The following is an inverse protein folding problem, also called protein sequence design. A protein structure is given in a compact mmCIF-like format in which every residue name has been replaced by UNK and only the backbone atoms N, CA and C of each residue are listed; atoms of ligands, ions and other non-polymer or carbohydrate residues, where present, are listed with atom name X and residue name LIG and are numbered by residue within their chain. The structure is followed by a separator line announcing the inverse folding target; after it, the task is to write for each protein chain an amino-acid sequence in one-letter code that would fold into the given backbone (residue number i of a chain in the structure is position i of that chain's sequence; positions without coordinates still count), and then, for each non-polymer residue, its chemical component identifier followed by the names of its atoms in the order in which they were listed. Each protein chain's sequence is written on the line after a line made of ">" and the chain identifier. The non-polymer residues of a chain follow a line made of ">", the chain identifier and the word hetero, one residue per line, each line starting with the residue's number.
data_IF_696810444077
#
_entry.id   IF_696810444077
#
_cell.length_a   1.000
_cell.length_b   1.000
_cell.length_c   1.000
_cell.angle_alpha   90.00
_cell.angle_beta   90.00
_cell.angle_gamma   90.00
#
_symmetry.space_group_name_H-M   'P 1'
#
loop_
_entity.id
_entity.type
_entity.pdbx_description
1 polymer ?
#
# COMPACT_ATOMS: atom_id res chain seq x y z
N UNK A 1 -12.20 -18.44 4.37
CA UNK A 1 -12.49 -17.46 5.07
C UNK A 1 -12.54 -16.69 3.95
N UNK A 2 -13.70 -15.70 3.20
CA UNK A 2 -13.27 -14.67 2.18
C UNK A 2 -12.63 -13.60 2.61
N UNK A 3 -11.51 -13.50 1.95
CA UNK A 3 -10.81 -11.92 2.26
C UNK A 3 -11.30 -10.77 1.76
N UNK A 4 -12.37 -9.86 2.00
CA UNK A 4 -12.58 -8.53 0.92
C UNK A 4 -11.65 -8.40 0.35
N UNK A 5 -11.43 -8.51 -0.80
CA UNK A 5 -10.16 -7.44 -1.76
C UNK A 5 -10.12 -6.08 -1.62
N UNK A 6 -8.72 -5.79 -1.49
CA UNK A 6 -8.44 -4.27 -1.56
C UNK A 6 -9.54 -3.23 -2.66
N UNK A 7 -10.27 -2.03 -2.68
CA UNK A 7 -10.51 -1.29 -3.54
C UNK A 7 -10.13 0.45 -3.32
N UNK A 8 -9.41 1.03 -4.46
CA UNK A 8 -8.95 2.43 -4.66
C UNK A 8 -9.88 2.69 -5.45
N UNK A 9 -9.31 4.34 -5.25
CA UNK A 9 -10.63 5.43 -5.87
C UNK A 9 -9.33 5.58 -7.40
N UNK A 10 -9.98 5.89 -8.50
CA UNK A 10 -9.56 5.91 -9.74
C UNK A 10 -8.31 7.34 -9.89
N UNK A 11 -8.61 8.04 -9.11
CA UNK A 11 -7.44 8.87 -9.09
C UNK A 11 -6.02 8.31 -8.35
N UNK A 12 -6.49 7.36 -7.16
CA UNK A 12 -5.35 6.68 -7.03
C UNK A 12 -4.55 5.42 -7.96
N UNK A 13 -5.57 4.85 -8.53
CA UNK A 13 -4.98 4.10 -9.54
C UNK A 13 -4.38 4.80 -10.99
N UNK A 14 -4.98 5.68 -11.33
CA UNK A 14 -3.62 6.39 -12.25
C UNK A 14 -2.57 6.85 -11.62
N UNK A 15 -2.48 7.35 -10.46
CA UNK A 15 -1.19 8.32 -9.95
C UNK A 15 -0.37 6.99 -9.72
N UNK A 16 -0.70 5.50 -9.18
CA UNK A 16 0.12 4.12 -9.50
C UNK A 16 0.83 4.01 -10.70
N UNK A 17 -0.31 4.12 -11.70
CA UNK A 17 0.11 3.82 -13.22
C UNK A 17 1.08 4.90 -13.92
N UNK A 18 1.00 6.07 -13.11
CA UNK A 18 1.92 7.43 -13.44
C UNK A 18 3.46 7.34 -13.04
N UNK A 19 3.16 6.48 -12.18
CA UNK A 19 4.75 6.01 -11.18
C UNK A 19 5.18 4.74 -11.46
N UNK A 20 4.25 4.05 -11.97
CA UNK A 20 4.85 2.60 -12.29
C UNK A 20 5.98 2.25 -13.23
N UNK A 21 6.97 1.86 -12.69
CA UNK A 21 8.35 1.54 -13.32
C UNK A 21 7.85 0.75 -14.52
N UNK A 22 8.57 0.48 -15.90
CA UNK A 22 8.14 -0.34 -17.17
C UNK A 22 9.06 -1.94 -16.47
N UNK A 23 10.29 -1.85 -15.48
CA UNK A 23 10.56 -3.33 -14.89
C UNK A 23 9.44 -3.81 -14.14
N UNK A 24 8.31 -2.96 -13.74
CA UNK A 24 7.60 -3.43 -12.53
C UNK A 24 8.10 -3.94 -11.12
N UNK A 25 9.47 -3.22 -10.86
CA UNK A 25 10.02 -3.83 -9.55
C UNK A 25 9.78 -2.51 -8.24
N UNK A 26 9.29 -1.28 -8.58
CA UNK A 26 8.87 -0.23 -8.15
C UNK A 26 8.15 -0.07 -7.28
N UNK A 27 7.50 0.48 -6.17
CA UNK A 27 7.02 0.55 -5.27
C UNK A 27 5.60 0.74 -5.47
N UNK A 28 5.15 1.53 -6.94
CA UNK A 28 3.98 1.94 -7.49
C UNK A 28 3.50 1.03 -8.37
N UNK A 29 4.41 0.19 -9.35
CA UNK A 29 4.10 -1.15 -10.14
C UNK A 29 3.99 -2.00 -9.05
N UNK A 30 4.44 -2.87 -7.64
CA UNK A 30 4.24 -3.28 -7.13
C UNK A 30 2.48 -3.14 -6.42
N UNK A 31 2.59 -2.03 -5.33
CA UNK A 31 0.99 -1.54 -5.42
C UNK A 31 -0.08 -1.83 -6.12
N UNK A 32 0.53 -1.24 -7.26
CA UNK A 32 -0.91 -1.24 -9.08
C UNK A 32 -0.78 -2.87 -8.75
N UNK A 33 0.02 -3.75 -9.20
CA UNK A 33 -0.30 -4.66 -9.30
C UNK A 33 -1.08 -5.77 -8.03
N UNK A 34 -0.93 -5.60 -7.00
CA UNK A 34 -1.62 -5.72 -5.64
C UNK A 34 -3.23 -5.43 -5.63
N UNK A 35 -3.65 -4.23 -6.09
CA UNK A 35 -4.68 -3.44 -6.23
C UNK A 35 -5.45 -3.99 -7.13
N UNK A 36 -4.76 -4.94 -8.35
CA UNK A 36 -5.52 -5.21 -9.24
C UNK A 36 -5.84 -6.87 -9.37
N UNK A 37 -5.39 -7.11 -8.09
CA UNK A 37 -5.40 -9.06 -7.42
C UNK A 37 -6.83 -9.09 -6.75
N UNK A 38 -7.63 -10.31 -7.49
CA UNK A 38 -8.82 -10.23 -6.85
C UNK A 38 -9.52 -10.99 -5.57
N UNK A 39 -7.78 -11.52 -5.73
CA UNK A 39 -8.07 -11.94 -4.50
C UNK A 39 -7.55 -11.66 -3.00
N UNK A 40 -8.54 -11.20 -1.57
CA UNK A 40 -8.11 -10.54 -0.68
C UNK A 40 -7.08 -11.44 0.25
N UNK A 41 -6.68 -12.74 0.02
CA UNK A 41 -5.45 -13.75 0.50
C UNK A 41 -3.89 -13.19 0.05
N UNK A 42 -3.74 -12.77 -1.78
CA UNK A 42 -2.80 -12.79 -2.74
C UNK A 42 -2.63 -11.42 -1.68
N UNK A 43 -4.00 -10.99 -1.73
CA UNK A 43 -3.02 -9.21 -1.48
C UNK A 43 -2.71 -9.04 -0.34
N UNK A 44 -2.71 -9.76 0.86
CA UNK A 44 -2.34 -9.56 2.42
C UNK A 44 -0.93 -10.32 1.98
N UNK A 45 -0.49 -11.24 1.46
CA UNK A 45 0.49 -11.82 1.22
C UNK A 45 2.00 -10.66 0.64
N UNK A 46 0.99 -10.12 -0.49
CA UNK A 46 2.05 -8.62 -1.49
C UNK A 46 1.98 -7.48 -0.70
N UNK A 47 0.97 -7.21 -0.03
CA UNK A 47 1.40 -5.81 1.01
C UNK A 47 2.22 -6.29 1.88
N UNK A 48 2.60 -7.68 2.65
CA UNK A 48 3.45 -8.02 3.64
C UNK A 48 4.62 -7.82 3.01
N UNK A 49 4.70 -8.28 1.60
CA UNK A 49 6.17 -8.01 0.94
C UNK A 49 6.22 -6.64 0.27
N UNK A 50 5.59 -5.71 0.22
CA UNK A 50 5.43 -4.14 0.08
C UNK A 50 5.95 -3.32 1.22
N UNK A 51 5.68 -3.89 2.80
CA UNK A 51 5.54 -3.18 3.64
C UNK A 51 7.19 -2.79 3.74
N UNK A 52 7.86 -3.86 3.94
CA UNK A 52 8.93 -3.83 4.14
C UNK A 52 10.52 -2.64 3.03
N UNK A 53 9.39 -3.02 2.02
CA UNK A 53 10.24 -2.15 1.02
C UNK A 53 9.70 -0.92 1.07
N UNK A 54 8.73 -0.43 2.00
CA UNK A 54 8.76 1.04 1.75
C UNK A 54 9.40 1.37 3.06
N UNK A 55 9.76 0.42 4.29
CA UNK A 55 10.47 0.89 5.37
C UNK A 55 11.47 1.43 5.04
N UNK A 56 12.06 0.29 3.89
CA UNK A 56 13.35 0.28 3.61
C UNK A 56 13.77 1.83 3.16
N UNK A 57 12.97 2.01 1.89
CA UNK A 57 12.64 3.32 1.06
C UNK A 57 12.21 5.00 1.95
N UNK A 58 11.92 4.56 2.94
CA UNK A 58 11.42 5.58 3.68
C UNK A 58 12.75 6.30 4.87
N UNK A 59 13.36 4.91 5.03
CA UNK A 59 14.57 5.02 5.99
C UNK A 59 15.76 5.92 5.40
N UNK A 60 15.80 5.81 4.43
CA UNK A 60 17.24 6.54 3.01
C UNK A 60 16.55 7.58 3.38
N UNK A 61 15.81 8.31 3.65
CA UNK A 61 15.41 9.97 3.84
C UNK A 61 15.05 10.82 2.88
N UNK A 62 15.03 10.40 1.58
CA UNK A 62 14.81 10.54 0.44
C UNK A 62 13.39 10.86 0.49
N UNK A 63 12.54 12.01 0.95
CA UNK A 63 11.37 12.12 0.35
C UNK A 63 11.20 11.84 -0.86
N UNK A 64 10.78 10.92 -1.25
CA UNK A 64 10.33 10.35 -3.06
C UNK A 64 9.02 11.10 -3.11
N UNK A 65 8.58 11.91 -3.89
CA UNK A 65 7.52 12.03 -3.83
C UNK A 65 5.88 10.18 -4.51
N UNK A 66 6.64 10.02 -5.24
CA UNK A 66 6.27 8.30 -5.42
C UNK A 66 6.10 7.36 -4.48
N UNK A 67 7.02 7.41 -3.49
CA UNK A 67 7.10 6.59 -1.89
C UNK A 67 5.84 7.35 -1.27
N UNK A 68 6.16 9.00 -0.78
CA UNK A 68 4.95 9.50 -0.28
C UNK A 68 3.71 9.71 -1.06
N UNK A 69 3.25 9.50 -2.55
CA UNK A 69 2.12 8.85 -2.90
C UNK A 69 1.72 7.77 -2.84
N UNK A 70 2.31 6.21 -2.96
CA UNK A 70 2.15 4.84 -2.31
C UNK A 70 1.99 4.77 -0.87
N UNK A 71 2.20 5.88 0.49
CA UNK A 71 1.94 5.69 1.75
C UNK A 71 0.52 6.45 1.86
N UNK A 72 0.07 7.26 1.08
CA UNK A 72 -1.35 8.17 0.95
C UNK A 72 -2.11 7.31 0.34
N UNK A 73 -2.11 6.23 -0.70
CA UNK A 73 -3.00 5.49 -1.27
C UNK A 73 -2.73 4.26 0.20
N UNK A 74 -1.98 3.88 0.58
CA UNK A 74 -1.67 3.05 1.67
C UNK A 74 -2.86 3.35 2.43
N UNK A 75 -2.68 4.62 2.92
CA UNK A 75 -3.68 5.31 4.03
C UNK A 75 -4.76 5.68 3.91
N UNK A 76 -5.12 5.99 2.78
CA UNK A 76 -6.77 5.86 1.99
C UNK A 76 -7.59 4.50 1.70
N UNK A 77 -6.57 3.19 1.59
CA UNK A 77 -6.92 1.72 1.78
C UNK A 77 -7.36 1.26 3.45
N UNK A 78 -6.27 1.88 4.16
CA UNK A 78 -6.11 1.56 5.21
C UNK A 78 -7.84 1.84 6.03
N UNK A 79 -8.14 3.26 6.08
CA UNK A 79 -9.28 3.90 5.95
C UNK A 79 -10.53 3.36 5.62
N UNK A 80 -10.43 3.06 4.69
CA UNK A 80 -11.72 2.71 3.65
C UNK A 80 -12.48 1.38 4.87
N UNK A 81 -11.25 0.16 4.90
CA UNK A 81 -11.24 -1.34 5.39
C UNK A 81 -12.00 -1.26 6.61
N UNK A 82 -13.12 -2.12 6.63
CA UNK A 82 -13.68 -2.72 7.80
C UNK A 82 -12.63 -3.01 9.25
N UNK A 83 -13.28 -2.72 10.18
CA UNK A 83 -12.42 -3.80 11.02
C UNK A 83 -11.86 -4.75 11.47
N UNK A 84 -12.64 -5.59 10.91
CA UNK A 84 -12.84 -7.12 10.99
C UNK A 84 -11.80 -7.52 9.97
N UNK A 85 -11.57 -6.46 8.53
CA UNK A 85 -10.42 -6.87 7.84
C UNK A 85 -9.06 -7.23 7.85
N UNK A 86 -8.53 -8.33 7.80
CA UNK A 86 -7.41 -8.78 7.68
C UNK A 86 -6.45 -7.95 7.39
N UNK A 87 -6.81 -7.49 5.94
CA UNK A 87 -5.85 -6.51 5.63
C UNK A 87 -5.59 -5.09 6.16
N UNK A 88 -6.83 -4.36 7.33
CA UNK A 88 -6.55 -3.65 8.01
C UNK A 88 -5.37 -3.56 9.02
N UNK A 89 -5.68 -4.94 9.57
CA UNK A 89 -4.75 -5.40 10.64
C UNK A 89 -3.24 -5.23 10.23
N UNK A 90 -2.90 -5.98 8.88
CA UNK A 90 -1.56 -5.86 8.06
C UNK A 90 -0.83 -4.77 8.27
N UNK A 91 -2.06 -3.31 7.48
CA UNK A 91 -1.79 -2.46 7.47
C UNK A 91 -1.48 -1.31 8.67
N UNK A 92 -2.40 -1.80 9.64
CA UNK A 92 -2.44 -0.56 11.05
C UNK A 92 -1.07 -1.30 11.38
N UNK A 93 -0.18 -2.14 11.21
CA UNK A 93 1.11 -2.71 11.77
C UNK A 93 2.04 -1.70 11.26
N UNK A 94 1.88 -1.59 9.36
CA UNK A 94 3.06 -0.94 8.57
C UNK A 94 2.63 0.57 8.85
N UNK A 95 1.35 0.95 8.91
CA UNK A 95 1.28 2.64 9.03
C UNK A 95 1.28 2.89 10.80
N UNK A 96 0.66 1.97 11.53
CA UNK A 96 0.77 2.34 12.66
C UNK A 96 2.42 2.95 13.69
N UNK A 97 3.73 2.53 13.00
CA UNK A 97 4.73 2.80 13.27
C UNK A 97 4.91 4.45 12.76
N UNK A 98 4.36 4.73 12.09
CA UNK A 98 4.16 6.38 11.53
C UNK A 98 3.23 7.01 12.32
N UNK A 99 1.97 6.44 13.06
CA UNK A 99 1.02 7.52 13.54
C UNK A 99 1.69 8.00 14.83
N UNK A 100 2.77 7.11 15.61
CA UNK A 100 3.34 7.44 16.32
C UNK A 100 4.03 9.04 16.34
N UNK A 101 4.33 9.82 14.98
CA UNK A 101 5.10 10.47 14.93
C UNK A 101 4.24 11.53 14.14
N UNK A 102 3.24 11.23 14.24
CA UNK A 102 2.38 13.39 13.62
C UNK A 102 2.00 13.64 15.10
N UNK A 103 2.54 14.58 15.70
CA UNK A 103 2.23 15.07 16.75
C UNK A 103 0.72 15.73 16.57
#
# INVERSE_FOLDING_TARGET
>A
MQVVALTICHQDLETLKSFADVEGKNLASLLLHCVQLTDGVSQIHYIKQIVPLLEKADKNGMCDPTIQSCLDILAGIYLSLSLKNPLKKVLARFLGNRWYLVP
#
